data_IF_874530415011
#
_entry.id   IF_874530415011
#
_cell.length_a   1.000
_cell.length_b   1.000
_cell.length_c   1.000
_cell.angle_alpha   90.00
_cell.angle_beta   90.00
_cell.angle_gamma   90.00
#
_symmetry.space_group_name_H-M   'P 1'
#
loop_
_entity.id
_entity.type
_entity.pdbx_description
1 polymer ?
#
# COMPACT_ATOMS: atom_id res chain seq x y z
N UNK A 1 -6.91 25.69 8.37
CA UNK A 1 -6.58 24.61 8.96
C UNK A 1 -6.85 23.16 8.20
N UNK A 2 -6.68 21.87 8.63
CA UNK A 2 -7.26 21.16 7.57
C UNK A 2 -7.46 20.24 8.38
N UNK A 3 -8.74 20.09 8.35
CA UNK A 3 -9.94 18.79 8.69
C UNK A 3 -9.31 17.67 8.27
N UNK A 4 -8.44 17.25 7.04
CA UNK A 4 -8.48 15.90 6.24
C UNK A 4 -7.84 15.12 7.43
N UNK A 5 -7.05 15.53 8.39
CA UNK A 5 -5.61 15.06 9.74
C UNK A 5 -6.74 14.82 10.76
N UNK A 6 -7.37 15.62 10.95
CA UNK A 6 -7.70 15.85 12.24
C UNK A 6 -9.09 14.64 12.70
N UNK A 7 -9.02 14.35 13.75
CA UNK A 7 -9.93 13.42 14.57
C UNK A 7 -11.13 14.03 15.29
N UNK A 8 -12.12 13.12 14.84
CA UNK A 8 -13.65 13.98 15.26
C UNK A 8 -13.63 14.44 16.68
N UNK A 9 -13.26 14.02 17.79
CA UNK A 9 -13.46 14.83 18.71
C UNK A 9 -12.30 16.14 19.30
N UNK A 10 -11.16 16.21 18.48
CA UNK A 10 -10.46 17.68 18.26
C UNK A 10 -11.65 18.63 17.20
N UNK A 11 -12.22 18.26 16.41
CA UNK A 11 -13.07 18.59 15.66
C UNK A 11 -14.20 19.56 16.52
N UNK A 12 -14.86 18.38 16.90
CA UNK A 12 -16.28 18.52 17.99
C UNK A 12 -16.00 19.45 19.10
N UNK A 13 -14.52 19.22 20.20
CA UNK A 13 -14.59 19.95 21.26
C UNK A 13 -13.10 20.90 21.27
N UNK A 14 -12.42 20.87 20.10
CA UNK A 14 -11.58 22.10 19.71
C UNK A 14 -11.95 23.62 19.68
N UNK A 15 -10.82 24.38 20.00
CA UNK A 15 -10.99 25.58 20.09
C UNK A 15 -9.95 26.08 19.15
N UNK A 16 -9.75 27.43 18.37
CA UNK A 16 -8.75 27.81 17.44
C UNK A 16 -8.45 28.91 18.72
N UNK A 17 -6.85 29.33 17.84
CA UNK A 17 -6.62 30.94 18.57
C UNK A 17 -7.75 31.83 18.71
N UNK A 18 -8.62 32.10 17.81
CA UNK A 18 -9.17 32.89 17.33
C UNK A 18 -10.73 32.78 18.47
N UNK A 19 -10.85 31.89 18.98
CA UNK A 19 -11.59 31.60 20.10
C UNK A 19 -12.94 30.71 19.49
N UNK A 20 -12.90 30.85 18.03
CA UNK A 20 -13.57 30.00 17.33
C UNK A 20 -14.02 28.32 17.65
N UNK A 21 -15.06 27.86 17.62
CA UNK A 21 -14.81 26.39 17.85
C UNK A 21 -14.51 25.65 16.32
N UNK A 22 -13.80 24.75 16.49
CA UNK A 22 -13.15 24.18 15.17
C UNK A 22 -14.70 23.96 14.26
N UNK A 23 -15.69 23.26 15.29
CA UNK A 23 -16.80 22.48 14.65
C UNK A 23 -17.46 23.47 13.76
N UNK A 24 -17.52 24.82 14.28
CA UNK A 24 -17.64 25.81 12.89
C UNK A 24 -17.16 26.06 12.09
N UNK A 25 -16.12 26.21 11.76
CA UNK A 25 -15.12 26.46 10.40
C UNK A 25 -15.29 24.96 9.57
N UNK A 26 -15.78 24.04 10.24
CA UNK A 26 -15.65 22.69 9.72
C UNK A 26 -16.95 22.15 9.13
N UNK A 27 -18.22 22.69 9.78
CA UNK A 27 -19.37 22.70 8.72
C UNK A 27 -19.70 24.00 7.75
N UNK A 28 -19.00 25.34 8.27
CA UNK A 28 -19.02 26.17 6.87
C UNK A 28 -18.05 25.56 5.83
N UNK A 29 -16.93 25.24 6.00
CA UNK A 29 -15.98 24.19 4.43
C UNK A 29 -17.14 23.08 4.34
N UNK A 30 -17.68 22.45 5.05
CA UNK A 30 -18.65 21.22 4.55
C UNK A 30 -19.35 21.74 3.46
N UNK A 31 -20.76 22.66 3.88
CA UNK A 31 -22.14 22.93 3.41
C UNK A 31 -21.21 23.80 2.18
N UNK A 32 -19.83 24.69 2.14
CA UNK A 32 -19.63 24.85 0.47
C UNK A 32 -19.18 24.27 -0.41
N UNK A 33 -18.54 22.91 0.29
CA UNK A 33 -18.30 21.56 -0.83
C UNK A 33 -19.95 20.54 -0.88
N UNK A 34 -20.39 20.62 -0.49
CA UNK A 34 -21.71 19.47 -0.32
C UNK A 34 -23.08 20.11 -1.15
N UNK A 35 -22.99 21.25 -0.59
CA UNK A 35 -24.47 22.19 -0.33
C UNK A 35 -25.73 21.41 0.82
N UNK A 36 -25.11 20.40 1.38
CA UNK A 36 -26.29 19.66 1.87
C UNK A 36 -26.41 20.84 3.77
N UNK A 37 -27.63 19.89 3.95
CA UNK A 37 -28.24 20.63 5.28
C UNK A 37 -27.82 19.73 6.74
N UNK A 38 -26.95 20.57 7.15
CA UNK A 38 -25.81 20.11 8.09
C UNK A 38 -26.62 19.69 9.48
N UNK A 39 -26.52 19.51 11.10
CA UNK A 39 -27.00 19.16 11.75
C UNK A 39 -25.70 18.97 12.88
N UNK A 40 -25.53 20.38 13.42
CA UNK A 40 -24.25 20.18 14.71
C UNK A 40 -24.68 19.92 15.87
N UNK A 41 -25.85 19.54 16.21
CA UNK A 41 -25.72 18.82 17.59
C UNK A 41 -25.95 17.29 17.59
N UNK A 42 -25.49 16.90 16.32
CA UNK A 42 -25.60 15.06 16.13
C UNK A 42 -24.31 14.43 15.89
N UNK A 43 -23.57 14.53 17.46
CA UNK A 43 -22.08 13.89 17.31
C UNK A 43 -21.64 12.55 16.05
N UNK A 44 -22.67 11.65 16.32
CA UNK A 44 -22.66 10.73 14.71
C UNK A 44 -23.03 11.43 14.04
N UNK A 45 -23.70 12.37 13.40
CA UNK A 45 -23.89 12.75 12.01
C UNK A 45 -22.34 13.70 11.71
N UNK A 46 -21.51 14.23 12.35
CA UNK A 46 -20.56 14.85 12.75
C UNK A 46 -19.27 14.14 12.02
N UNK A 47 -19.30 13.21 13.02
CA UNK A 47 -18.59 12.07 12.40
C UNK A 47 -18.73 11.44 10.76
N UNK A 48 -20.07 11.39 10.19
CA UNK A 48 -20.57 10.96 8.98
C UNK A 48 -19.95 11.88 8.30
N UNK A 49 -19.98 13.20 8.76
CA UNK A 49 -19.88 14.60 8.00
C UNK A 49 -18.34 14.19 7.22
N UNK A 50 -18.01 14.38 8.52
CA UNK A 50 -15.91 14.69 8.68
C UNK A 50 -15.48 13.04 7.78
N UNK A 51 -16.17 12.04 7.71
CA UNK A 51 -15.45 10.77 6.90
C UNK A 51 -16.11 11.09 5.43
N UNK A 52 -17.15 11.49 5.48
CA UNK A 52 -16.99 11.92 3.48
C UNK A 52 -16.68 13.01 2.89
N UNK A 53 -16.33 14.21 4.09
CA UNK A 53 -15.09 15.18 3.87
C UNK A 53 -13.85 14.52 3.29
N UNK A 54 -13.09 13.83 4.32
CA UNK A 54 -11.69 12.92 4.11
C UNK A 54 -11.81 12.53 2.59
N UNK A 55 -13.37 11.70 2.66
CA UNK A 55 -13.59 10.58 1.20
C UNK A 55 -13.49 11.52 0.17
N UNK A 56 -13.83 12.79 0.02
CA UNK A 56 -14.25 13.38 -0.44
C UNK A 56 -12.41 13.80 -1.50
N UNK A 57 -11.44 14.43 -0.61
CA UNK A 57 -10.31 15.11 -0.99
C UNK A 57 -9.71 13.60 -0.93
N UNK A 58 -9.45 12.01 -0.74
CA UNK A 58 -8.95 11.18 -0.76
C UNK A 58 -9.13 10.82 -2.35
N UNK A 59 -10.23 10.84 -2.87
CA UNK A 59 -10.92 10.32 -4.44
C UNK A 59 -10.61 11.78 -5.19
N UNK A 60 -10.59 12.84 -4.49
CA UNK A 60 -9.90 14.16 -5.64
C UNK A 60 -8.14 13.58 -5.82
N UNK A 61 -7.56 13.37 -4.67
CA UNK A 61 -6.11 12.87 -4.63
C UNK A 61 -5.52 11.79 -5.44
N UNK A 62 -6.72 10.88 -5.32
CA UNK A 62 -6.43 9.35 -6.14
C UNK A 62 -6.82 9.86 -7.55
N UNK A 63 -5.11 9.71 -7.87
CA UNK A 63 -5.18 10.15 -9.71
C UNK A 63 -5.20 8.68 -10.10
N UNK A 64 -5.78 7.90 -9.51
CA UNK A 64 -5.89 6.36 -9.75
C UNK A 64 -6.82 6.16 -10.92
N UNK A 65 -6.10 5.78 -12.03
CA UNK A 65 -8.08 5.62 -13.12
C UNK A 65 -8.44 4.69 -13.47
N UNK A 66 -7.61 3.43 -12.52
CA UNK A 66 -8.76 2.47 -12.20
C UNK A 66 -9.63 2.37 -11.41
N UNK A 67 -10.77 1.83 -11.38
CA UNK A 67 -11.91 1.42 -10.50
C UNK A 67 -12.22 0.21 -10.52
N UNK A 68 -12.25 -0.33 -8.96
CA UNK A 68 -12.84 -1.66 -8.41
C UNK A 68 -14.23 -1.35 -9.23
N UNK A 69 -14.52 -2.91 -9.46
CA UNK A 69 -16.21 -2.69 -9.07
C UNK A 69 -16.47 -3.23 -7.49
N UNK A 70 -18.24 -2.70 -7.31
CA UNK A 70 -18.70 -2.48 -5.86
C UNK A 70 -18.43 -3.80 -5.23
N UNK A 71 -18.71 -5.19 -6.13
CA UNK A 71 -18.77 -6.31 -5.17
C UNK A 71 -16.80 -6.67 -5.04
N UNK A 72 -15.85 -6.07 -5.25
CA UNK A 72 -14.68 -6.23 -5.26
C UNK A 72 -13.61 -4.89 -3.99
N UNK A 73 -14.91 -4.50 -3.60
CA UNK A 73 -14.21 -3.52 -2.42
C UNK A 73 -13.93 -4.54 -1.19
N UNK A 74 -12.52 -4.28 -0.91
CA UNK A 74 -11.98 -4.84 0.62
C UNK A 74 -11.05 -5.66 0.02
N UNK A 75 -10.63 -5.86 -0.92
CA UNK A 75 -9.51 -7.08 -1.49
C UNK A 75 -8.45 -6.93 -0.72
N UNK A 76 -8.11 -7.98 -0.27
CA UNK A 76 -6.71 -8.17 0.02
C UNK A 76 -5.46 -8.05 -0.96
N UNK A 77 -4.67 -6.93 -1.14
CA UNK A 77 -3.27 -6.56 -2.11
C UNK A 77 -3.23 -7.78 -2.51
N UNK A 78 -2.54 -8.94 -1.70
CA UNK A 78 -1.68 -10.13 -1.68
C UNK A 78 -2.44 -11.29 -0.51
N UNK A 79 -1.83 -12.44 -0.91
CA UNK A 79 -2.07 -13.35 -0.41
C UNK A 79 -1.33 -13.46 1.27
N UNK A 80 -2.15 -12.75 2.26
CA UNK A 80 -1.64 -12.94 4.26
C UNK A 80 -1.55 -11.19 4.24
N UNK A 81 -2.02 -10.17 3.14
CA UNK A 81 -1.36 -8.86 3.36
C UNK A 81 -2.92 -8.45 4.50
N UNK A 82 -2.32 -7.18 5.00
CA UNK A 82 -3.11 -7.03 5.99
C UNK A 82 -3.91 -5.16 5.59
N UNK A 83 -3.41 -5.00 4.12
CA UNK A 83 -4.06 -4.22 3.11
C UNK A 83 -5.03 -4.78 2.61
N UNK A 84 -6.35 -3.98 2.72
CA UNK A 84 -7.84 -4.06 2.01
C UNK A 84 -7.54 -2.94 1.01
N UNK A 85 -7.82 -3.10 -0.30
CA UNK A 85 -7.62 -2.33 -1.31
C UNK A 85 -9.21 -2.41 -1.53
N UNK A 86 -9.86 -0.99 -1.60
CA UNK A 86 -11.03 -0.15 -1.81
C UNK A 86 -10.87 0.37 -2.89
N UNK A 87 -12.20 1.62 -3.45
CA UNK A 87 -12.03 2.79 -4.76
C UNK A 87 -11.56 3.92 -3.71
N UNK A 88 -11.39 4.08 -2.67
CA UNK A 88 -11.01 5.11 -1.62
C UNK A 88 -9.45 5.56 -1.13
N UNK A 89 -8.72 3.73 -1.31
CA UNK A 89 -7.27 3.37 -1.46
C UNK A 89 -6.37 3.37 -2.53
N UNK A 90 -7.22 2.98 -3.66
CA UNK A 90 -6.53 2.69 -4.63
C UNK A 90 -4.91 3.16 -5.28
N UNK A 91 -3.84 2.74 -5.66
CA UNK A 91 -2.95 3.39 -5.89
C UNK A 91 -2.96 3.26 -7.43
N UNK A 92 -1.94 3.42 -8.60
CA UNK A 92 -1.64 2.63 -9.49
C UNK A 92 -0.94 1.50 -9.05
N UNK A 93 -0.24 1.32 -8.08
CA UNK A 93 0.47 0.27 -7.91
C UNK A 93 -0.04 -0.92 -7.20
N UNK A 94 -1.05 -0.14 -6.40
CA UNK A 94 -1.77 -1.44 -5.92
C UNK A 94 -2.52 -2.16 -7.12
N UNK A 95 -3.30 -1.38 -8.26
CA UNK A 95 -4.02 -1.29 -9.34
C UNK A 95 -3.00 -2.88 -10.11
N UNK A 96 -1.81 -2.68 -10.98
CA UNK A 96 -0.75 -3.73 -11.03
C UNK A 96 -0.82 -4.47 -10.11
N UNK A 97 -0.32 -4.80 -8.97
CA UNK A 97 -0.36 -5.85 -8.34
C UNK A 97 -2.20 -6.44 -8.11
N UNK A 98 -2.75 -6.14 -8.34
CA UNK A 98 -4.51 -6.95 -8.49
C UNK A 98 -4.63 -6.99 -9.79
N UNK A 99 -3.77 -6.76 -10.99
CA UNK A 99 -3.79 -7.40 -12.48
C UNK A 99 -2.81 -8.67 -12.40
N UNK A 100 -1.89 -8.73 -11.40
CA UNK A 100 -1.11 -9.78 -11.56
C UNK A 100 -1.56 -10.66 -10.91
N UNK A 101 -2.50 -10.82 -10.34
CA UNK A 101 -3.66 -11.91 -9.86
C UNK A 101 -4.26 -13.21 -10.80
N UNK A 102 -4.41 -13.89 -10.25
CA UNK A 102 -5.01 -14.73 -11.33
C UNK A 102 -6.46 -14.55 -11.56
N UNK A 103 -6.75 -14.01 -12.53
CA UNK A 103 -8.11 -13.10 -12.85
C UNK A 103 -8.01 -11.70 -12.69
N UNK A 104 -6.96 -11.34 -12.58
CA UNK A 104 -6.76 -9.79 -11.98
C UNK A 104 -7.75 -8.63 -12.56
N UNK A 105 -7.91 -8.81 -13.94
CA UNK A 105 -9.00 -8.27 -14.69
C UNK A 105 -10.52 -8.11 -13.90
N UNK A 106 -11.10 -9.05 -13.69
CA UNK A 106 -12.00 -9.16 -13.41
C UNK A 106 -12.45 -8.07 -12.18
N UNK A 107 -11.36 -8.13 -11.37
CA UNK A 107 -11.42 -6.74 -10.40
C UNK A 107 -12.28 -5.69 -10.64
N UNK A 108 -11.84 -5.38 -12.26
CA UNK A 108 -11.64 -3.16 -12.10
C UNK A 108 -13.02 -3.39 -13.04
N UNK A 109 -13.84 -2.37 -12.77
CA UNK A 109 -14.93 -1.96 -13.87
C UNK A 109 -14.53 -1.20 -14.48
N UNK A 110 -13.68 -0.29 -14.30
CA UNK A 110 -12.80 1.00 -15.27
C UNK A 110 -11.51 0.68 -15.23
N UNK A 111 -10.92 0.29 -16.40
CA UNK A 111 -9.59 0.19 -17.02
C UNK A 111 -8.94 1.07 -17.85
N UNK A 112 -7.46 2.27 -17.77
CA UNK A 112 -7.20 3.12 -18.57
C UNK A 112 -6.66 2.66 -19.80
N UNK A 113 -7.31 2.39 -21.30
CA UNK A 113 -7.20 1.92 -22.24
C UNK A 113 -5.24 2.57 -22.75
N UNK A 114 -4.94 3.12 -21.83
CA UNK A 114 -3.22 2.93 -21.77
C UNK A 114 -2.71 2.90 -20.88
N UNK A 115 -1.76 1.73 -20.95
CA UNK A 115 -1.03 1.20 -19.35
C UNK A 115 -0.30 2.24 -18.81
N UNK A 116 -0.64 2.74 -17.86
CA UNK A 116 1.08 3.97 -17.51
C UNK A 116 2.03 3.29 -17.27
N UNK A 117 2.94 3.79 -18.20
CA UNK A 117 4.14 3.79 -18.65
C UNK A 117 4.75 4.25 -16.92
N UNK A 118 4.91 2.90 -16.26
CA UNK A 118 5.74 3.36 -15.38
C UNK A 118 7.39 3.19 -15.93
N UNK A 119 7.68 4.14 -16.18
CA UNK A 119 9.16 4.05 -16.03
C UNK A 119 9.76 3.93 -15.00
N UNK A 120 10.60 3.27 -15.11
CA UNK A 120 11.34 2.94 -13.70
C UNK A 120 12.12 4.34 -12.91
N UNK A 121 11.31 4.52 -11.83
CA UNK A 121 11.75 5.21 -10.84
C UNK A 121 13.34 5.58 -11.28
N UNK A 122 13.75 7.02 -11.01
CA UNK A 122 15.57 7.47 -11.46
C UNK A 122 15.97 7.08 -10.49
N UNK A 123 16.52 5.76 -10.05
CA UNK A 123 17.13 5.45 -9.09
C UNK A 123 18.11 6.43 -8.73
N UNK A 124 18.15 6.97 -7.55
CA UNK A 124 18.68 8.54 -6.92
C UNK A 124 20.47 7.92 -7.52
N UNK A 125 21.02 9.02 -8.50
CA UNK A 125 22.60 8.82 -9.22
C UNK A 125 23.35 8.32 -7.85
N UNK A 126 23.91 7.36 -8.19
CA UNK A 126 25.06 6.90 -7.77
C UNK A 126 26.50 7.71 -8.05
N UNK A 127 26.80 9.17 -7.51
CA UNK A 127 27.85 9.81 -7.48
C UNK A 127 28.88 8.68 -7.16
N UNK A 128 29.61 8.29 -8.17
CA UNK A 128 31.21 8.35 -8.30
C UNK A 128 31.77 9.68 -8.08
N UNK A 129 33.38 9.91 -7.48
CA UNK A 129 34.22 9.26 -7.96
C UNK A 129 35.52 10.52 -6.73
N UNK A 130 35.94 9.70 -6.10
CA UNK A 130 37.73 10.58 -6.42
C UNK A 130 38.49 9.59 -5.21
N UNK A 131 39.73 9.27 -5.84
CA UNK A 131 40.91 8.35 -5.12
C UNK A 131 41.30 8.93 -4.20
N UNK A 132 42.48 8.49 -3.20
CA UNK A 132 43.13 8.90 -2.39
C UNK A 132 44.17 7.65 -1.97
N UNK A 133 45.63 7.55 -2.03
CA UNK A 133 46.81 6.73 -1.96
C UNK A 133 47.13 5.81 -1.29
N UNK A 134 47.28 4.83 -1.15
CA UNK A 134 48.88 3.98 0.12
C UNK A 134 48.37 2.49 0.39
N UNK A 135 48.58 1.79 -0.28
CA UNK A 135 50.04 1.29 -0.41
C UNK A 135 49.89 0.47 1.25
N UNK A 136 50.62 -1.05 1.08
CA UNK A 136 51.50 -2.09 0.95
C UNK A 136 51.35 -3.09 1.65
N UNK A 137 50.86 -4.58 1.68
CA UNK A 137 51.78 -5.78 2.62
C UNK A 137 51.28 -6.64 2.07
N UNK A 138 51.71 -7.93 1.02
CA UNK A 138 52.69 -8.82 1.18
C UNK A 138 51.77 -10.32 2.32
N UNK A 139 51.27 -10.64 1.53
CA UNK A 139 51.91 -12.46 1.60
C UNK A 139 51.04 -13.82 1.09
N UNK A 140 51.61 -13.83 0.25
CA UNK A 140 52.57 -15.51 -0.38
C UNK A 140 51.73 -16.65 0.29
N UNK A 141 51.79 -17.04 -0.61
CA UNK A 141 51.70 -18.73 -0.92
C UNK A 141 50.42 -19.70 0.08
N UNK A 142 49.87 -20.82 0.19
CA UNK A 142 50.80 -22.03 -1.15
C UNK A 142 49.44 -23.07 -1.35
N UNK A 143 49.80 -23.30 -2.53
CA UNK A 143 49.35 -25.02 -3.31
C UNK A 143 48.47 -25.70 -2.02
N UNK A 144 47.77 -26.50 -2.81
CA UNK A 144 47.71 -28.02 -2.85
C UNK A 144 46.48 -28.44 -3.27
N UNK A 145 46.82 -29.65 -4.26
CA UNK A 145 45.71 -30.52 -4.75
C UNK A 145 45.00 -31.53 -4.20
N UNK A 146 44.04 -31.77 -4.08
CA UNK A 146 43.19 -33.84 -4.43
C UNK A 146 42.15 -33.56 -4.71
N UNK A 147 41.16 -33.91 -6.10
CA UNK A 147 41.42 -35.34 -6.40
C UNK A 147 41.61 -36.37 -5.81
N UNK A 148 40.32 -37.15 -5.55
CA UNK A 148 38.91 -37.88 -6.06
C UNK A 148 38.29 -38.61 -5.32
N UNK A 149 37.66 -39.40 -5.84
CA UNK A 149 35.84 -39.34 -5.30
C UNK A 149 35.54 -40.78 -4.65
N UNK A 150 34.41 -40.79 -4.05
CA UNK A 150 33.77 -42.23 -4.20
C UNK A 150 32.15 -42.34 -3.60
N UNK A 151 30.93 -42.12 -3.82
CA UNK A 151 30.82 -43.97 -3.82
C UNK A 151 30.10 -43.84 -2.68
N UNK A 152 28.90 -43.59 -2.24
CA UNK A 152 27.99 -44.80 -2.12
C UNK A 152 26.51 -44.56 -2.39
N UNK A 153 25.75 -45.35 -3.13
CA UNK A 153 25.27 -46.40 -3.85
C UNK A 153 23.84 -46.00 -2.76
N UNK A 154 22.27 -46.47 -3.05
CA UNK A 154 21.14 -46.15 -1.83
C UNK A 154 20.77 -48.08 -1.43
N UNK A 155 20.51 -48.31 -0.46
CA UNK A 155 19.77 -49.26 -0.17
C UNK A 155 18.04 -49.36 0.15
N UNK A 156 17.49 -49.28 -1.26
CA UNK A 156 16.64 -50.38 -1.22
C UNK A 156 16.06 -51.47 -0.06
N UNK A 157 14.70 -51.76 0.24
CA UNK A 157 13.30 -51.79 -0.60
C UNK A 157 12.45 -52.56 0.59
N UNK A 158 11.60 -52.98 0.11
CA UNK A 158 10.11 -53.37 0.42
C UNK A 158 9.70 -53.45 2.03
N UNK A 159 8.49 -53.91 2.56
CA UNK A 159 7.11 -53.78 1.89
C UNK A 159 5.92 -54.05 2.62
N UNK A 160 5.14 -54.45 2.20
CA UNK A 160 3.43 -54.51 2.79
C UNK A 160 2.74 -53.99 4.31
N UNK A 161 2.00 -53.84 4.06
CA UNK A 161 0.04 -54.02 4.22
C UNK A 161 0.43 -55.52 4.83
N UNK A 162 -0.51 -54.70 5.93
CA UNK A 162 -1.47 -55.62 6.57
C UNK A 162 -1.98 -54.98 8.75
N UNK A 163 -3.11 -54.44 8.27
CA UNK A 163 -3.56 -54.04 9.45
C UNK A 163 -4.80 -53.86 9.25
N UNK A 164 -6.39 -55.14 9.34
CA UNK A 164 -6.99 -55.34 10.51
C UNK A 164 -7.24 -54.07 11.49
N UNK A 165 -8.06 -53.63 11.54
CA UNK A 165 -9.48 -54.19 11.85
C UNK A 165 -10.73 -53.13 11.39
#
# INVERSE_FOLDING_TARGET
MDFKSMDISTVMTGTGSDGVRYLQYFLKEYTALFGERVNPGCGNCVTTYLNKYKNHFIEMENQCKYRLHAKYENIPLEFGSPILVNNGNMTNEYALKLLEHKNGDRYFAVMPNQPFNIGPEEKPAKKMKVRGNGSVLKAKANISKKIVPDENSPVRSMEAINALE
#
